data_IF_966045351617
#
_entry.id   IF_966045351617
#
_cell.length_a   1.000
_cell.length_b   1.000
_cell.length_c   1.000
_cell.angle_alpha   90.00
_cell.angle_beta   90.00
_cell.angle_gamma   90.00
#
_symmetry.space_group_name_H-M   'P 1'
#
loop_
_entity.id
_entity.type
_entity.pdbx_description
1 polymer ?
#
# COMPACT_ATOMS: atom_id res chain seq x y z
N UNK A 1 -30.36 2.87 18.66
CA UNK A 1 -30.09 3.02 17.18
C UNK A 1 -30.20 2.15 16.11
N UNK A 2 -30.59 1.94 15.59
CA UNK A 2 -30.77 0.52 14.41
C UNK A 2 -29.87 1.61 13.52
N UNK A 3 -28.71 0.54 13.17
CA UNK A 3 -27.53 0.76 12.42
C UNK A 3 -27.96 1.55 10.90
N UNK A 4 -27.41 2.06 10.20
CA UNK A 4 -27.43 2.54 9.40
C UNK A 4 -27.18 1.75 8.09
N UNK A 5 -28.16 2.06 6.98
CA UNK A 5 -28.78 1.07 6.02
C UNK A 5 -26.66 1.29 4.73
N UNK A 6 -26.57 2.76 4.98
CA UNK A 6 -25.48 2.66 4.30
C UNK A 6 -23.89 2.32 4.56
N UNK A 7 -24.14 1.69 5.96
CA UNK A 7 -22.74 1.54 6.95
C UNK A 7 -23.21 -0.24 6.76
N UNK A 8 -24.61 -1.03 6.82
CA UNK A 8 -24.86 -2.03 6.57
C UNK A 8 -24.13 -2.61 5.12
N UNK A 9 -24.57 -2.13 4.17
CA UNK A 9 -23.80 -2.32 2.62
C UNK A 9 -22.51 -2.37 2.72
N UNK A 10 -22.11 -1.83 3.14
CA UNK A 10 -20.22 -1.56 3.26
C UNK A 10 -19.95 -2.32 4.11
N UNK A 11 -20.08 -3.10 5.02
CA UNK A 11 -20.08 -4.20 5.67
C UNK A 11 -20.44 -5.12 4.65
N UNK A 12 -21.65 -5.32 3.80
CA UNK A 12 -22.05 -6.55 3.30
C UNK A 12 -21.03 -6.54 2.22
N UNK A 13 -20.33 -5.79 1.78
CA UNK A 13 -19.15 -5.79 0.35
C UNK A 13 -18.35 -6.01 1.07
N UNK A 14 -17.27 -5.92 2.48
CA UNK A 14 -16.45 -5.96 2.69
C UNK A 14 -16.43 -8.09 3.49
N UNK A 15 -17.39 -8.22 3.81
CA UNK A 15 -17.60 -9.33 4.44
C UNK A 15 -18.08 -10.38 3.31
N UNK A 16 -18.34 -9.59 1.75
CA UNK A 16 -18.31 -10.41 0.66
C UNK A 16 -16.72 -10.69 0.07
N UNK A 17 -15.76 -9.44 -0.09
CA UNK A 17 -14.64 -9.31 -0.35
C UNK A 17 -13.59 -9.80 0.35
N UNK A 18 -13.99 -10.26 1.73
CA UNK A 18 -13.14 -10.87 2.46
C UNK A 18 -13.04 -12.43 3.13
N UNK A 19 -14.39 -12.83 2.86
CA UNK A 19 -14.99 -13.87 3.96
C UNK A 19 -14.76 -14.96 2.47
N UNK A 20 -14.93 -14.70 1.53
CA UNK A 20 -14.73 -15.93 0.47
C UNK A 20 -13.21 -16.22 0.39
N UNK A 21 -12.08 -15.48 1.27
CA UNK A 21 -10.68 -15.88 0.75
C UNK A 21 -10.35 -16.91 2.20
N UNK A 22 -11.51 -17.03 3.39
CA UNK A 22 -10.75 -17.99 4.36
C UNK A 22 -10.75 -19.38 4.32
N UNK A 23 -11.56 -19.83 3.19
CA UNK A 23 -12.00 -20.95 2.59
C UNK A 23 -10.75 -22.10 2.21
N UNK A 24 -10.03 -21.31 1.61
CA UNK A 24 -8.78 -21.93 0.10
C UNK A 24 -7.64 -21.65 0.54
N UNK A 25 -6.94 -22.29 1.93
CA UNK A 25 -5.73 -22.60 2.62
C UNK A 25 -5.11 -24.37 1.97
N UNK A 26 -4.91 -24.48 0.62
CA UNK A 26 -4.17 -25.83 0.31
C UNK A 26 -2.84 -26.33 1.24
N UNK A 27 -2.83 -27.11 2.20
CA UNK A 27 -2.12 -27.62 3.37
C UNK A 27 -0.79 -28.21 2.37
N UNK A 28 0.07 -27.42 2.13
CA UNK A 28 1.93 -28.04 1.88
C UNK A 28 2.40 -27.74 2.40
N UNK A 29 3.55 -28.24 3.51
CA UNK A 29 4.47 -27.83 4.84
C UNK A 29 5.70 -26.95 4.25
N UNK A 30 5.97 -27.01 2.43
CA UNK A 30 6.77 -26.09 1.93
C UNK A 30 6.24 -24.84 1.92
N UNK A 31 5.07 -24.38 1.93
CA UNK A 31 4.79 -22.83 1.79
C UNK A 31 4.88 -22.18 2.61
N UNK A 32 4.76 -22.47 3.97
CA UNK A 32 4.94 -21.21 5.10
C UNK A 32 6.93 -20.48 5.01
N UNK A 33 7.51 -21.75 4.94
CA UNK A 33 8.91 -21.23 4.73
C UNK A 33 9.02 -20.41 3.76
N UNK A 34 8.49 -20.54 2.32
CA UNK A 34 9.07 -19.35 0.96
C UNK A 34 8.05 -18.36 1.71
N UNK A 35 7.22 -18.53 1.92
CA UNK A 35 6.20 -16.65 2.38
C UNK A 35 6.96 -16.17 3.64
N UNK A 36 7.84 -16.89 4.56
CA UNK A 36 8.71 -16.04 5.62
C UNK A 36 9.76 -15.67 4.70
N UNK A 37 10.60 -15.88 3.77
CA UNK A 37 11.62 -15.51 3.02
C UNK A 37 11.53 -14.62 2.50
N UNK A 38 10.20 -14.63 1.40
CA UNK A 38 9.75 -13.86 0.94
C UNK A 38 9.56 -12.18 1.76
N UNK A 39 8.96 -12.66 2.71
CA UNK A 39 8.60 -11.67 3.49
C UNK A 39 9.60 -10.98 4.24
N UNK A 40 10.28 -11.56 4.59
CA UNK A 40 12.06 -11.05 5.22
C UNK A 40 12.58 -10.19 4.16
N UNK A 41 12.97 -11.07 2.78
CA UNK A 41 13.17 -10.20 1.48
C UNK A 41 12.42 -9.10 1.57
N UNK A 42 11.49 -9.05 1.29
CA UNK A 42 10.47 -7.28 1.28
C UNK A 42 10.95 -6.46 2.26
N UNK A 43 10.94 -6.93 3.42
CA UNK A 43 11.77 -5.95 4.44
C UNK A 43 12.81 -5.68 4.42
N UNK A 44 13.53 -6.59 3.31
CA UNK A 44 14.80 -5.62 3.59
C UNK A 44 14.76 -4.79 2.28
N UNK A 45 14.14 -5.01 1.10
CA UNK A 45 13.62 -4.19 0.09
C UNK A 45 13.00 -3.05 0.94
N UNK A 46 11.96 -3.38 1.51
CA UNK A 46 11.41 -1.70 2.51
C UNK A 46 12.61 -1.05 2.79
N UNK A 47 13.86 -1.23 3.70
CA UNK A 47 14.66 -0.70 4.19
C UNK A 47 15.36 0.00 3.37
N UNK A 48 16.18 -1.03 2.74
CA UNK A 48 16.93 -0.54 1.56
C UNK A 48 16.70 0.38 0.56
N UNK A 49 15.39 0.28 -0.02
CA UNK A 49 14.86 0.74 -1.20
C UNK A 49 14.31 1.84 -1.07
N UNK A 50 12.87 1.08 -0.55
CA UNK A 50 11.61 1.95 -0.23
C UNK A 50 11.88 3.30 0.45
N UNK A 51 12.37 2.96 2.09
CA UNK A 51 12.18 3.55 2.39
C UNK A 51 12.51 5.24 2.41
N UNK A 52 14.47 5.13 2.33
CA UNK A 52 14.53 6.34 1.75
C UNK A 52 14.40 6.95 0.88
N UNK A 53 13.76 6.40 -0.62
CA UNK A 53 13.21 6.62 -1.51
C UNK A 53 12.07 7.73 -1.57
N UNK A 54 11.21 7.36 -0.33
CA UNK A 54 9.68 7.59 -0.15
C UNK A 54 10.44 9.10 0.63
N UNK A 55 11.31 8.74 1.47
CA UNK A 55 11.97 9.70 2.41
C UNK A 55 12.11 11.00 1.72
N UNK A 56 13.42 10.52 0.98
CA UNK A 56 13.90 11.92 0.08
C UNK A 56 13.01 12.70 -0.60
N UNK A 57 11.77 11.53 -1.10
CA UNK A 57 10.24 12.13 -1.89
C UNK A 57 9.91 13.49 -1.18
N UNK A 58 9.41 12.92 0.14
CA UNK A 58 9.01 13.33 1.32
C UNK A 58 9.66 14.87 1.86
N UNK A 59 10.76 14.61 1.85
CA UNK A 59 11.70 16.07 2.04
C UNK A 59 11.05 17.26 0.85
N UNK A 60 11.42 17.00 -0.21
CA UNK A 60 11.32 17.34 -1.06
C UNK A 60 9.61 18.50 -1.57
N UNK A 61 8.48 17.22 -0.76
CA UNK A 61 7.48 17.80 -0.58
C UNK A 61 7.49 18.51 0.49
N UNK A 62 8.21 18.62 1.29
CA UNK A 62 8.24 19.09 3.13
C UNK A 62 8.98 20.90 2.35
N UNK A 63 9.75 20.77 1.96
CA UNK A 63 10.58 22.05 1.01
C UNK A 63 9.45 22.34 0.58
N UNK A 64 8.89 21.91 -0.22
CA UNK A 64 7.40 22.76 -1.02
C UNK A 64 6.22 23.62 0.11
N UNK A 65 6.62 23.09 1.13
CA UNK A 65 5.44 23.60 2.12
C UNK A 65 4.21 22.27 2.38
N UNK A 66 4.39 21.17 2.26
CA UNK A 66 3.48 19.93 2.43
C UNK A 66 4.15 19.31 3.38
N UNK A 67 3.59 18.24 3.84
CA UNK A 67 3.82 17.22 4.88
C UNK A 67 3.86 16.31 4.66
N UNK A 68 4.08 15.05 5.28
CA UNK A 68 4.04 13.61 4.80
C UNK A 68 4.62 12.91 6.49
N UNK A 69 3.99 11.44 6.03
CA UNK A 69 4.22 10.97 7.02
C UNK A 69 4.58 9.51 6.43
N UNK A 70 5.47 8.40 6.99
CA UNK A 70 5.79 6.86 6.76
C UNK A 70 5.21 5.77 7.75
N UNK A 71 4.61 4.82 7.60
CA UNK A 71 3.86 3.96 8.61
C UNK A 71 4.48 2.35 8.32
N UNK A 72 4.64 1.65 8.92
CA UNK A 72 5.50 0.59 8.82
C UNK A 72 3.86 -0.69 9.53
N UNK A 73 3.60 -1.56 8.62
CA UNK A 73 2.98 -2.87 9.37
C UNK A 73 2.08 -2.06 10.59
N UNK A 74 1.04 -1.21 9.78
CA UNK A 74 -0.04 -0.53 10.10
C UNK A 74 -1.39 -1.30 10.02
N UNK A 75 -1.67 -1.61 8.79
CA UNK A 75 -2.75 -2.92 8.70
C UNK A 75 -2.61 -4.34 8.69
N UNK A 76 -3.42 -4.77 7.92
CA UNK A 76 -3.74 -6.03 8.53
C UNK A 76 -2.37 -7.17 7.45
N UNK A 77 -2.19 -6.56 6.39
CA UNK A 77 -1.18 -6.98 5.36
C UNK A 77 -0.06 -7.00 5.69
N UNK A 78 0.67 -7.55 6.39
CA UNK A 78 2.73 -7.47 6.82
C UNK A 78 3.22 -8.59 5.84
N UNK A 79 4.43 -7.85 5.69
CA UNK A 79 4.96 -6.58 5.67
C UNK A 79 4.23 -5.56 4.75
N UNK A 80 4.35 -4.56 5.19
CA UNK A 80 3.53 -3.30 4.27
C UNK A 80 4.36 -1.34 4.58
N UNK A 81 4.20 -0.87 3.79
CA UNK A 81 4.81 0.31 4.02
C UNK A 81 3.68 1.16 3.66
N UNK A 82 3.31 2.19 4.44
CA UNK A 82 2.14 3.75 4.34
C UNK A 82 3.16 4.84 3.69
N UNK A 83 2.72 5.66 2.86
CA UNK A 83 3.22 6.46 2.78
C UNK A 83 1.85 7.74 2.98
N UNK A 84 1.87 8.82 3.58
CA UNK A 84 0.92 9.60 3.38
C UNK A 84 1.41 11.01 3.49
N UNK A 85 0.53 11.52 2.47
CA UNK A 85 1.06 12.69 1.97
C UNK A 85 -0.12 13.94 2.49
N UNK A 86 0.52 14.58 3.33
CA UNK A 86 -0.56 15.78 3.57
C UNK A 86 -0.50 17.36 3.15
N UNK A 87 -1.15 17.00 2.26
CA UNK A 87 -0.90 18.67 1.21
C UNK A 87 -1.29 19.54 2.03
N UNK A 88 -1.28 20.45 1.80
CA UNK A 88 -1.06 22.31 2.20
C UNK A 88 -2.61 22.37 1.65
N UNK A 89 -3.17 23.29 2.83
CA UNK A 89 -4.72 23.32 2.52
C UNK A 89 -5.38 22.19 2.00
N UNK A 90 -5.22 20.93 1.68
CA UNK A 90 -6.22 20.09 1.98
C UNK A 90 -6.99 19.85 3.35
N UNK A 91 -7.99 19.46 3.62
CA UNK A 91 -8.01 18.91 4.94
C UNK A 91 -7.47 17.37 5.35
N UNK A 92 -6.99 17.75 6.82
CA UNK A 92 -5.74 16.71 7.33
C UNK A 92 -6.76 14.91 7.11
N UNK A 93 -7.98 15.26 7.20
CA UNK A 93 -9.10 13.98 7.01
C UNK A 93 -8.84 13.50 5.68
N UNK A 94 -8.31 14.22 4.79
CA UNK A 94 -8.21 13.23 3.74
C UNK A 94 -7.37 12.27 3.11
N UNK A 95 -7.95 11.41 2.71
CA UNK A 95 -6.78 9.98 2.47
C UNK A 95 -6.15 10.32 1.28
N UNK A 96 -5.22 10.71 1.46
CA UNK A 96 -3.78 10.99 0.25
C UNK A 96 -3.15 10.21 0.68
N UNK A 97 -2.57 8.67 0.36
CA UNK A 97 -1.72 7.44 0.49
C UNK A 97 -1.22 6.80 -0.16
N UNK A 98 -0.16 6.84 -0.57
CA UNK A 98 0.91 5.35 -1.37
C UNK A 98 0.90 4.15 -0.61
N UNK A 99 0.19 3.09 -0.49
CA UNK A 99 0.75 1.86 0.34
C UNK A 99 1.29 0.43 -0.55
N UNK A 100 2.50 -0.01 0.14
CA UNK A 100 2.91 -1.00 -0.18
C UNK A 100 2.57 -2.31 0.47
N UNK A 101 2.59 -3.35 0.24
CA UNK A 101 2.10 -4.61 0.87
C UNK A 101 2.91 -6.07 -0.02
N UNK A 102 3.22 -6.97 1.42
CA UNK A 102 2.84 -8.26 0.69
C UNK A 102 2.12 -9.10 0.65
N UNK A 103 1.79 -10.00 -0.13
CA UNK A 103 0.77 -10.81 0.14
C UNK A 103 1.22 -12.22 -1.07
N UNK A 104 0.44 -13.44 -0.24
CA UNK A 104 0.66 -14.32 -1.35
C UNK A 104 -0.03 -14.61 -1.82
N UNK A 105 0.46 -14.99 -3.54
CA UNK A 105 -0.39 -15.31 -4.73
C UNK A 105 -0.92 -16.67 -4.55
N UNK A 106 -1.33 -17.05 -5.78
CA UNK A 106 -1.92 -18.17 -5.92
C UNK A 106 -0.85 -19.66 -5.92
N UNK A 107 0.31 -19.37 -6.68
CA UNK A 107 1.29 -20.23 -6.70
C UNK A 107 2.21 -20.35 -5.12
N UNK A 108 1.86 -19.37 -4.02
CA UNK A 108 2.95 -19.50 -2.82
C UNK A 108 4.11 -19.00 -2.90
N UNK A 109 4.44 -18.22 -3.83
CA UNK A 109 5.63 -17.40 -3.98
C UNK A 109 5.79 -15.71 -3.09
N UNK A 110 4.30 -14.98 -3.56
CA UNK A 110 4.59 -13.95 -3.40
C UNK A 110 4.72 -13.11 -3.68
N UNK A 111 3.86 -11.57 -3.48
CA UNK A 111 3.43 -10.50 -4.37
C UNK A 111 3.17 -9.54 -3.38
N UNK A 112 4.44 -8.40 -4.36
CA UNK A 112 3.86 -7.14 -3.42
C UNK A 112 2.49 -6.10 -4.01
N UNK A 113 1.94 -5.59 -3.64
CA UNK A 113 0.82 -4.80 -4.74
C UNK A 113 1.14 -3.20 -3.68
N UNK A 114 0.97 -2.78 -4.67
CA UNK A 114 1.52 -1.10 -4.48
C UNK A 114 -0.39 -0.31 -5.15
N UNK A 115 -0.41 0.65 -4.35
CA UNK A 115 -2.20 1.47 -4.50
C UNK A 115 -1.53 2.73 -3.72
N UNK A 116 -2.43 3.44 -4.80
CA UNK A 116 -2.55 4.34 -4.31
C UNK A 116 -4.72 4.31 -4.00
N UNK A 117 -4.29 5.61 -2.79
CA UNK A 117 -5.56 6.04 -2.08
C UNK A 117 -6.02 7.48 -2.27
N UNK A 118 -6.91 8.07 -3.05
CA UNK A 118 -7.06 9.53 -3.01
C UNK A 118 -8.89 9.01 -2.62
N UNK A 119 -8.93 10.34 -1.51
CA UNK A 119 -10.28 10.37 -0.31
C UNK A 119 -10.99 8.89 -0.72
N UNK A 120 -11.81 8.36 -1.31
CA UNK A 120 -12.61 7.42 -1.41
C UNK A 120 -12.42 6.61 -2.31
N UNK A 121 -11.30 6.89 -3.37
CA UNK A 121 -10.77 6.19 -4.78
C UNK A 121 -9.71 5.31 -4.19
N UNK A 122 -9.92 4.08 -3.92
CA UNK A 122 -8.66 3.20 -4.31
C UNK A 122 -8.02 2.34 -5.77
N UNK A 123 -7.25 2.47 -5.78
CA UNK A 123 -6.26 2.28 -7.17
C UNK A 123 -4.61 1.64 -7.46
N UNK A 124 -4.89 0.34 -7.79
CA UNK A 124 -3.63 -0.54 -8.00
C UNK A 124 -3.14 0.29 -9.18
N UNK A 125 -1.48 0.94 -8.44
CA UNK A 125 -0.69 1.10 -9.20
C UNK A 125 0.21 0.27 -10.10
N UNK A 126 0.76 -1.26 -9.41
CA UNK A 126 1.17 -1.92 -9.66
C UNK A 126 1.68 -3.00 -9.19
N UNK A 127 2.34 -4.33 -9.91
CA UNK A 127 2.43 -5.36 -8.56
C UNK A 127 3.93 -6.17 -9.04
N UNK A 128 4.90 -6.32 -7.76
CA UNK A 128 5.56 -6.94 -8.07
C UNK A 128 5.81 -8.29 -7.90
N UNK A 129 5.99 -9.18 -8.71
CA UNK A 129 5.75 -10.64 -8.58
C UNK A 129 7.46 -11.13 -8.23
N UNK A 130 8.55 -10.38 -8.40
CA UNK A 130 9.86 -10.67 -8.57
C UNK A 130 10.56 -9.28 -7.54
N UNK A 131 10.89 -9.42 -6.66
CA UNK A 131 10.98 -8.10 -5.70
C UNK A 131 12.35 -7.62 -6.36
N UNK A 132 13.42 -7.90 -7.13
CA UNK A 132 14.49 -7.77 -8.06
C UNK A 132 14.08 -6.41 -9.23
N UNK A 133 12.79 -6.25 -9.36
CA UNK A 133 11.96 -5.19 -10.30
C UNK A 133 11.95 -3.96 -9.32
N UNK A 134 11.70 -4.04 -8.21
CA UNK A 134 11.98 -3.41 -7.29
C UNK A 134 13.14 -2.50 -7.10
N UNK A 135 13.54 -1.71 -7.68
CA UNK A 135 14.69 -0.93 -8.19
C UNK A 135 14.30 0.68 -7.51
N UNK A 136 15.44 1.27 -6.85
CA UNK A 136 15.58 2.56 -6.74
C UNK A 136 14.37 3.85 -8.31
N UNK A 137 15.35 3.08 -9.10
CA UNK A 137 14.46 3.95 -10.69
C UNK A 137 12.92 3.67 -10.05
N UNK A 138 12.74 2.57 -9.98
CA UNK A 138 11.45 1.97 -10.62
C UNK A 138 10.67 2.68 -9.13
N UNK A 139 10.95 2.89 -8.06
CA UNK A 139 10.44 3.32 -6.95
C UNK A 139 10.17 4.72 -7.09
N UNK A 140 11.34 5.23 -7.30
CA UNK A 140 11.04 7.05 -7.72
C UNK A 140 9.81 7.30 -8.37
N UNK A 141 10.11 6.69 -9.58
CA UNK A 141 8.44 6.60 -11.03
C UNK A 141 7.16 6.76 -10.62
N UNK A 142 7.40 5.30 -9.47
CA UNK A 142 5.86 5.09 -9.23
C UNK A 142 5.27 6.36 -8.14
N UNK A 143 6.23 6.52 -7.57
CA UNK A 143 5.94 7.23 -6.50
C UNK A 143 5.55 8.48 -6.92
N UNK A 144 6.32 9.37 -7.48
CA UNK A 144 6.18 10.48 -8.27
C UNK A 144 4.78 10.29 -8.83
N UNK A 145 4.63 9.67 -10.03
CA UNK A 145 3.36 9.26 -11.03
C UNK A 145 2.12 9.01 -9.89
N UNK A 146 2.13 8.98 -8.58
CA UNK A 146 0.87 8.41 -7.60
C UNK A 146 0.85 9.97 -6.95
N UNK A 147 2.14 10.62 -6.89
CA UNK A 147 1.51 12.19 -5.93
C UNK A 147 0.84 13.02 -7.15
N UNK A 148 1.93 13.11 -8.14
CA UNK A 148 0.75 13.71 -9.46
C UNK A 148 -0.47 13.50 -9.53
N UNK A 149 -0.69 12.21 -9.18
CA UNK A 149 -2.11 11.72 -9.23
C UNK A 149 -3.13 12.21 -7.93
N UNK A 150 -2.26 12.28 -7.41
CA UNK A 150 -3.21 12.63 -5.79
C UNK A 150 -3.05 14.44 -6.22
N UNK A 151 -2.71 15.01 -6.64
CA UNK A 151 -2.16 16.91 -6.62
C UNK A 151 -3.39 17.03 -7.80
N UNK A 152 -3.25 16.03 -8.72
CA UNK A 152 -4.50 16.08 -10.13
C UNK A 152 -6.18 16.16 -9.39
N UNK A 153 -5.93 14.85 -8.27
CA UNK A 153 -7.22 15.06 -7.57
C UNK A 153 -7.44 16.06 -6.68
N UNK A 154 -6.86 16.38 -6.36
CA UNK A 154 -7.27 17.76 -4.71
C UNK A 154 -6.82 19.22 -5.45
N UNK A 155 -6.70 19.35 -6.79
CA UNK A 155 -6.04 20.66 -7.18
C UNK A 155 -7.73 21.04 -7.57
N UNK A 156 -9.40 20.66 -7.62
CA UNK A 156 -10.18 20.80 -8.17
C UNK A 156 -10.96 21.81 -7.18
#
# INVERSE_FOLDING_TARGET
MPMNEHARIRLAIIQRKYGARLSQGTRGADLPDRRERFNADFRRTLADILVPTFEAIGDELAASGHAYRLEHDVGEQTPSLEFHILLRGVPVDASNLIRLFSRADAEGDGEVIAEVNVGQTLTELTRFRALSRITQDVAEQMCVDAIEHIFACNAR
#
